data_IF_986740306831
#
_entry.id   IF_986740306831
#
_cell.length_a   1.000
_cell.length_b   1.000
_cell.length_c   1.000
_cell.angle_alpha   90.00
_cell.angle_beta   90.00
_cell.angle_gamma   90.00
#
_symmetry.space_group_name_H-M   'P 1'
#
loop_
_entity.id
_entity.type
_entity.pdbx_description
1 polymer ?
#
# COMPACT_ATOMS: atom_id res chain seq x y z
N UNK A 1 -35.41 -62.79 34.45
CA UNK A 1 -34.81 -62.04 34.88
C UNK A 1 -34.18 -60.64 34.52
N UNK A 2 -35.28 -59.86 34.05
CA UNK A 2 -35.24 -58.35 33.95
C UNK A 2 -33.55 -57.29 34.41
N UNK A 3 -32.80 -56.83 33.27
CA UNK A 3 -31.58 -55.90 33.96
C UNK A 3 -31.97 -54.46 33.30
N UNK A 4 -32.01 -54.18 34.46
CA UNK A 4 -32.28 -52.68 34.26
C UNK A 4 -31.38 -51.38 33.84
N UNK A 5 -31.21 -51.01 32.71
CA UNK A 5 -30.48 -49.93 32.11
C UNK A 5 -30.66 -48.35 32.81
N UNK A 6 -29.23 -47.39 32.79
CA UNK A 6 -29.59 -46.52 34.12
C UNK A 6 -30.00 -45.56 33.15
N UNK A 7 -30.78 -45.05 33.47
CA UNK A 7 -31.09 -43.28 32.87
C UNK A 7 -30.23 -42.06 32.66
N UNK A 8 -30.55 -41.93 31.31
CA UNK A 8 -29.39 -40.89 30.56
C UNK A 8 -30.00 -39.49 31.34
N UNK A 9 -28.60 -39.10 32.13
CA UNK A 9 -28.58 -37.63 32.51
C UNK A 9 -28.44 -36.76 31.27
N UNK A 10 -29.87 -36.23 31.20
CA UNK A 10 -29.60 -34.50 30.33
C UNK A 10 -29.24 -33.63 31.33
N UNK A 11 -28.20 -33.68 30.50
CA UNK A 11 -27.27 -32.22 30.94
C UNK A 11 -28.15 -30.85 30.35
N UNK A 12 -28.71 -30.20 31.28
CA UNK A 12 -28.98 -29.10 31.26
C UNK A 12 -28.13 -28.11 31.28
N UNK A 13 -27.67 -27.73 29.69
CA UNK A 13 -26.93 -27.06 29.27
C UNK A 13 -27.70 -25.54 29.35
N UNK A 14 -27.54 -24.94 30.60
CA UNK A 14 -28.31 -23.00 30.83
C UNK A 14 -28.41 -22.49 29.58
N UNK A 15 -29.22 -22.19 29.98
CA UNK A 15 -30.20 -21.03 28.11
C UNK A 15 -29.39 -19.61 28.31
N UNK A 16 -28.05 -19.75 27.33
CA UNK A 16 -27.46 -18.66 27.14
C UNK A 16 -28.65 -17.63 26.49
N UNK A 17 -29.07 -16.72 26.66
CA UNK A 17 -30.15 -16.20 26.18
C UNK A 17 -29.95 -15.66 24.78
N UNK A 18 -30.47 -16.41 23.87
CA UNK A 18 -29.91 -16.46 22.71
C UNK A 18 -30.71 -15.18 21.58
N UNK A 19 -30.49 -13.72 22.56
CA UNK A 19 -30.03 -12.95 21.89
C UNK A 19 -29.56 -12.17 20.44
N UNK A 20 -30.26 -12.54 19.30
CA UNK A 20 -29.47 -11.88 18.22
C UNK A 20 -28.99 -10.52 18.33
N UNK A 21 -27.47 -10.49 17.94
CA UNK A 21 -27.38 -9.17 18.10
C UNK A 21 -28.08 -7.92 17.09
N UNK A 22 -28.31 -7.10 17.75
CA UNK A 22 -28.68 -6.01 17.34
C UNK A 22 -28.08 -5.81 15.46
N UNK A 23 -28.80 -5.68 14.74
CA UNK A 23 -28.22 -5.30 13.01
C UNK A 23 -26.96 -4.10 12.93
N UNK A 24 -25.92 -4.35 12.81
CA UNK A 24 -24.55 -3.75 12.46
C UNK A 24 -25.85 -2.50 11.37
N UNK A 25 -25.75 -1.42 11.96
CA UNK A 25 -26.40 -0.36 11.59
C UNK A 25 -24.70 0.71 11.12
N UNK A 26 -24.59 0.50 9.50
CA UNK A 26 -23.22 1.52 9.10
C UNK A 26 -23.90 3.18 9.20
N UNK A 27 -23.66 3.77 10.30
CA UNK A 27 -24.11 5.19 10.11
C UNK A 27 -22.62 5.81 9.92
N UNK A 28 -22.40 6.07 8.75
CA UNK A 28 -21.55 7.08 8.14
C UNK A 28 -22.52 8.93 8.30
N UNK A 29 -21.88 9.51 8.76
CA UNK A 29 -22.38 10.43 9.11
C UNK A 29 -22.85 11.57 8.19
N UNK A 30 -22.87 10.90 6.75
CA UNK A 30 -23.09 11.39 5.56
C UNK A 30 -25.12 11.10 5.17
N UNK A 31 -25.52 11.73 4.03
CA UNK A 31 -26.78 11.37 3.67
C UNK A 31 -26.64 10.86 2.12
N UNK A 32 -27.42 9.64 1.79
CA UNK A 32 -27.21 8.87 0.97
C UNK A 32 -27.01 9.61 -0.54
N UNK A 33 -27.32 10.95 -0.61
CA UNK A 33 -27.36 12.04 -1.82
C UNK A 33 -26.01 12.54 -1.62
N UNK A 34 -24.87 12.80 -0.21
CA UNK A 34 -23.68 13.29 -0.39
C UNK A 34 -22.65 11.86 -0.99
N UNK A 35 -23.00 10.84 -0.39
CA UNK A 35 -22.72 9.74 -0.75
C UNK A 35 -22.17 9.31 -2.61
N UNK A 36 -23.22 9.51 -3.21
CA UNK A 36 -23.12 9.40 -4.68
C UNK A 36 -21.79 10.47 -5.28
N UNK A 37 -21.76 11.55 -4.68
CA UNK A 37 -20.80 12.92 -5.06
C UNK A 37 -19.59 13.21 -4.27
N UNK A 38 -19.69 12.01 -3.03
CA UNK A 38 -17.96 12.53 -2.40
C UNK A 38 -17.47 11.08 -2.71
N UNK A 39 -17.22 10.30 -3.55
CA UNK A 39 -16.68 9.00 -4.15
C UNK A 39 -15.09 9.57 -4.59
N UNK A 40 -15.06 10.80 -4.76
CA UNK A 40 -13.42 11.09 -5.73
C UNK A 40 -12.86 10.70 -3.94
N UNK A 41 -11.91 9.37 -4.10
CA UNK A 41 -10.85 9.16 -2.90
C UNK A 41 -9.49 10.20 -3.78
N UNK A 42 -9.49 10.78 -2.65
CA UNK A 42 -8.24 11.45 -2.90
C UNK A 42 -6.84 11.36 -1.83
N UNK A 43 -6.03 11.35 -2.36
CA UNK A 43 -4.60 10.93 -2.04
C UNK A 43 -4.05 12.48 -1.49
N UNK A 44 -3.96 12.44 -0.41
CA UNK A 44 -3.71 14.00 0.87
C UNK A 44 -2.53 14.16 1.26
N UNK A 45 -1.65 12.53 1.65
CA UNK A 45 -0.10 12.53 2.01
C UNK A 45 0.51 11.04 1.56
N UNK A 46 1.56 11.26 1.62
CA UNK A 46 2.55 10.40 1.25
C UNK A 46 3.99 10.36 2.30
N UNK A 47 4.12 9.14 2.51
CA UNK A 47 5.01 9.01 3.62
C UNK A 47 6.19 7.90 2.84
N UNK A 48 7.43 7.79 2.86
CA UNK A 48 8.00 7.03 2.69
C UNK A 48 8.86 6.63 4.33
N UNK A 49 8.41 4.96 4.74
CA UNK A 49 8.93 4.89 6.10
C UNK A 49 10.54 3.91 5.72
N UNK A 50 10.34 2.81 6.29
CA UNK A 50 11.67 2.23 6.39
C UNK A 50 11.79 1.00 5.07
N UNK A 51 13.31 0.57 5.31
CA UNK A 51 13.36 -0.14 4.28
C UNK A 51 13.95 -1.29 4.83
N UNK A 52 13.60 -2.31 3.73
CA UNK A 52 14.03 -3.68 3.93
C UNK A 52 15.09 -3.94 2.54
N UNK A 53 16.39 -4.81 3.29
CA UNK A 53 17.30 -5.33 2.32
C UNK A 53 16.48 -7.07 2.10
N UNK A 54 16.41 -7.19 0.93
CA UNK A 54 16.05 -8.22 0.60
C UNK A 54 17.43 -9.22 -0.18
N UNK A 55 17.36 -10.35 0.39
CA UNK A 55 18.29 -11.22 -0.28
C UNK A 55 17.43 -12.62 -1.51
N UNK A 56 17.90 -12.37 -3.00
CA UNK A 56 17.33 -13.58 -3.57
C UNK A 56 17.40 -14.74 -3.22
N UNK A 57 16.50 -15.70 -2.55
CA UNK A 57 17.17 -17.48 -2.89
C UNK A 57 17.63 -17.78 -3.95
N UNK A 58 19.05 -17.66 -4.36
CA UNK A 58 19.38 -18.35 -6.03
C UNK A 58 20.05 -19.36 -5.16
N UNK A 59 19.88 -20.93 -5.98
CA UNK A 59 20.53 -21.68 -5.28
C UNK A 59 22.32 -21.68 -5.14
N UNK A 60 22.57 -20.80 -5.74
CA UNK A 60 24.87 -20.76 -5.48
C UNK A 60 24.69 -19.50 -4.68
N UNK A 61 25.79 -19.27 -3.68
CA UNK A 61 25.76 -18.56 -2.83
C UNK A 61 26.13 -16.69 -3.37
N UNK A 62 26.93 -17.33 -4.58
CA UNK A 62 27.43 -16.11 -5.30
C UNK A 62 26.97 -15.26 -6.24
N UNK A 63 25.32 -15.37 -6.28
CA UNK A 63 24.52 -15.02 -7.47
C UNK A 63 23.02 -14.40 -6.93
N UNK A 64 23.08 -14.17 -5.35
CA UNK A 64 21.68 -13.64 -4.71
C UNK A 64 21.83 -12.39 -5.17
N UNK A 65 20.66 -12.23 -5.97
CA UNK A 65 20.43 -10.39 -6.10
C UNK A 65 20.52 -9.50 -4.69
N UNK A 66 20.92 -8.47 -4.04
CA UNK A 66 20.87 -8.08 -3.32
C UNK A 66 19.48 -6.55 -3.43
N UNK A 67 18.36 -6.40 -3.43
CA UNK A 67 17.60 -5.06 -3.49
C UNK A 67 16.98 -4.99 -2.41
N UNK A 68 16.62 -3.49 -2.16
CA UNK A 68 15.98 -2.69 -1.57
C UNK A 68 14.61 -2.79 -1.72
N UNK A 69 13.92 -3.17 -1.01
CA UNK A 69 12.22 -2.49 -0.94
C UNK A 69 12.26 -1.41 -0.01
N UNK A 70 11.01 -0.19 -0.53
CA UNK A 70 10.95 0.79 0.37
C UNK A 70 9.35 0.74 1.09
N UNK A 71 9.29 0.72 1.99
CA UNK A 71 7.52 0.93 2.62
C UNK A 71 7.47 2.46 2.55
N UNK A 72 6.24 2.54 1.70
CA UNK A 72 5.12 3.95 1.19
C UNK A 72 3.86 4.18 1.84
N UNK A 73 3.88 4.45 2.54
CA UNK A 73 2.58 5.05 3.38
C UNK A 73 1.66 5.88 2.50
N UNK A 74 0.12 5.57 2.22
CA UNK A 74 -0.30 6.94 1.32
C UNK A 74 -1.70 6.84 2.71
N UNK A 75 -1.75 8.11 2.38
CA UNK A 75 -3.12 8.78 3.39
C UNK A 75 -4.16 9.24 2.36
N UNK A 76 -5.59 7.88 2.61
CA UNK A 76 -6.82 8.84 1.75
C UNK A 76 -7.89 9.83 2.40
N UNK A 77 -7.74 10.93 1.88
CA UNK A 77 -8.99 11.64 2.27
C UNK A 77 -8.44 12.43 3.69
N UNK A 78 -7.51 12.45 4.15
CA UNK A 78 -7.09 12.78 5.22
C UNK A 78 -7.61 11.91 6.22
N UNK A 79 -8.47 11.40 6.15
CA UNK A 79 -8.83 9.86 7.40
C UNK A 79 -8.09 9.41 7.89
N UNK A 80 -7.25 9.56 9.29
CA UNK A 80 -6.34 8.85 9.82
C UNK A 80 -6.34 7.11 10.03
N UNK A 81 -7.75 6.75 9.81
CA UNK A 81 -8.22 5.22 8.92
C UNK A 81 -7.81 4.50 7.60
N UNK A 82 -7.80 5.76 6.99
CA UNK A 82 -7.83 5.36 5.50
C UNK A 82 -6.49 5.10 5.01
N UNK A 83 -5.17 4.36 5.16
CA UNK A 83 -4.31 4.34 5.26
C UNK A 83 -3.50 3.04 4.62
N UNK A 84 -3.14 3.18 3.38
CA UNK A 84 -2.74 2.00 2.76
C UNK A 84 -1.07 1.91 2.75
N UNK A 85 -0.44 1.22 3.14
CA UNK A 85 0.79 0.72 2.79
C UNK A 85 1.05 -0.15 1.91
N UNK A 86 2.19 0.28 1.68
CA UNK A 86 2.90 -0.48 -0.10
C UNK A 86 4.23 -0.58 0.38
N UNK A 87 4.60 -1.71 -0.39
CA UNK A 87 6.22 -2.43 -0.64
C UNK A 87 6.73 -2.27 -1.84
N UNK A 88 7.65 -1.62 -2.34
CA UNK A 88 7.95 -1.41 -3.38
C UNK A 88 9.84 -1.18 -3.74
N UNK A 89 10.35 -1.83 -4.58
CA UNK A 89 11.58 -1.50 -4.79
C UNK A 89 11.64 -0.45 -5.86
N UNK A 90 12.73 0.47 -6.03
CA UNK A 90 12.89 1.37 -6.91
C UNK A 90 12.83 1.21 -8.40
N UNK A 91 12.88 -0.15 -8.63
CA UNK A 91 12.75 -0.36 -10.14
C UNK A 91 11.15 -0.33 -10.59
N UNK A 92 10.53 -0.56 -9.71
CA UNK A 92 8.98 -0.33 -10.00
C UNK A 92 8.23 1.07 -9.93
N UNK A 93 9.39 1.67 -9.05
CA UNK A 93 8.61 3.33 -8.94
C UNK A 93 9.52 3.77 -10.33
N UNK A 94 10.27 3.54 -10.79
CA UNK A 94 11.15 3.90 -12.54
C UNK A 94 10.22 3.24 -13.45
N UNK A 95 9.27 2.08 -13.57
CA UNK A 95 8.53 1.76 -13.99
C UNK A 95 7.33 2.69 -14.15
N UNK A 96 7.07 3.06 -12.46
CA UNK A 96 5.66 4.31 -12.74
C UNK A 96 5.76 5.21 -13.72
N UNK A 97 6.98 5.84 -13.62
CA UNK A 97 7.56 6.94 -14.35
C UNK A 97 7.68 6.84 -16.03
N UNK A 98 7.87 5.43 -16.39
CA UNK A 98 7.56 5.38 -17.59
C UNK A 98 6.55 5.59 -18.32
N UNK A 99 5.74 4.13 -17.40
CA UNK A 99 3.96 4.48 -17.89
C UNK A 99 3.51 5.68 -17.73
N UNK A 100 3.73 6.60 -16.71
CA UNK A 100 3.12 7.54 -16.75
C UNK A 100 4.04 8.73 -17.68
N UNK A 101 5.01 8.31 -18.54
CA UNK A 101 5.33 9.48 -19.28
C UNK A 101 4.66 9.02 -21.29
N UNK A 102 4.79 7.44 -20.77
CA UNK A 102 4.05 6.87 -22.20
C UNK A 102 2.26 7.78 -21.89
N UNK A 103 1.63 7.49 -20.98
CA UNK A 103 0.38 7.61 -20.99
C UNK A 103 -0.02 9.64 -20.94
N UNK A 104 0.85 9.74 -20.56
CA UNK A 104 0.85 11.32 -21.10
C UNK A 104 1.68 11.81 -22.33
N UNK A 105 2.35 11.25 -23.15
CA UNK A 105 3.14 11.85 -24.39
C UNK A 105 2.21 12.68 -24.92
N UNK A 106 1.23 12.89 -25.19
CA UNK A 106 0.33 13.40 -25.96
C UNK A 106 0.09 14.66 -25.44
N UNK A 107 -0.14 14.79 -24.30
CA UNK A 107 -0.40 16.00 -23.14
C UNK A 107 0.24 16.55 -22.91
N UNK A 108 0.81 17.72 -23.96
CA UNK A 108 2.03 18.76 -23.71
C UNK A 108 1.88 19.47 -22.48
N UNK A 109 0.95 19.52 -21.77
CA UNK A 109 0.60 20.45 -20.55
C UNK A 109 1.28 20.35 -19.14
N UNK A 110 1.63 18.64 -19.40
CA UNK A 110 1.33 17.99 -18.10
C UNK A 110 3.25 17.18 -17.83
N UNK A 111 3.77 18.35 -17.41
CA UNK A 111 5.21 18.24 -16.82
C UNK A 111 5.24 16.89 -15.50
N UNK A 112 5.63 15.96 -15.94
CA UNK A 112 6.23 14.75 -15.51
C UNK A 112 7.47 14.97 -14.31
N UNK A 113 7.19 15.17 -12.96
CA UNK A 113 8.90 15.29 -12.68
C UNK A 113 9.78 14.01 -12.74
N UNK A 114 11.49 14.57 -12.90
CA UNK A 114 12.02 13.25 -13.23
C UNK A 114 12.42 12.35 -12.04
N UNK A 115 12.40 11.07 -11.75
CA UNK A 115 12.83 10.18 -10.73
C UNK A 115 14.26 10.31 -11.12
N UNK A 116 14.85 10.17 -9.58
CA UNK A 116 15.90 10.69 -9.23
C UNK A 116 17.13 9.74 -10.52
N UNK A 117 18.16 10.02 -10.78
CA UNK A 117 18.55 9.29 -11.68
C UNK A 117 19.01 7.80 -10.97
N UNK A 118 18.93 6.61 -12.01
CA UNK A 118 19.28 5.44 -11.26
C UNK A 118 20.86 5.45 -11.73
N UNK A 119 20.97 5.51 -9.97
CA UNK A 119 22.48 5.16 -9.39
C UNK A 119 23.55 4.34 -10.75
N UNK A 120 24.80 5.30 -10.93
CA UNK A 120 25.89 4.71 -11.72
C UNK A 120 26.50 3.65 -10.35
N UNK A 121 27.27 2.78 -10.52
CA UNK A 121 27.81 1.68 -9.89
C UNK A 121 28.70 2.71 -8.84
N UNK A 122 27.94 2.79 -7.95
CA UNK A 122 28.86 3.54 -6.78
C UNK A 122 29.16 2.78 -5.51
N UNK A 123 30.45 2.64 -5.06
CA UNK A 123 31.09 2.22 -3.65
C UNK A 123 29.85 2.09 -2.48
N UNK A 124 28.84 3.14 -2.18
CA UNK A 124 28.06 3.48 -1.69
C UNK A 124 27.23 3.04 -2.14
N UNK A 125 26.58 2.85 -2.93
CA UNK A 125 25.63 1.45 -3.50
C UNK A 125 25.74 -0.14 -3.09
N UNK A 126 27.40 0.10 -3.76
CA UNK A 126 27.59 -1.13 -3.37
C UNK A 126 27.62 -1.82 -1.75
N UNK A 127 28.36 -0.65 -0.95
CA UNK A 127 28.61 -0.83 0.51
C UNK A 127 26.91 -0.85 1.10
N UNK A 128 26.06 -0.36 0.27
CA UNK A 128 23.90 0.08 0.89
C UNK A 128 24.33 0.81 2.46
N UNK A 129 25.50 1.75 1.86
CA UNK A 129 25.49 2.94 3.12
C UNK A 129 24.34 3.88 3.64
N UNK A 130 24.24 4.00 4.97
CA UNK A 130 23.01 4.70 5.48
C UNK A 130 22.73 6.34 4.73
N UNK A 131 24.01 6.55 4.12
CA UNK A 131 23.74 8.14 3.61
C UNK A 131 23.21 8.14 2.50
N UNK A 132 23.47 7.25 1.97
CA UNK A 132 23.27 6.67 0.10
C UNK A 132 21.55 5.89 0.58
N UNK A 133 20.85 5.32 1.29
CA UNK A 133 19.64 4.59 1.65
C UNK A 133 19.12 6.15 1.95
N UNK A 134 19.41 6.90 2.99
CA UNK A 134 18.32 8.21 3.36
C UNK A 134 18.56 9.27 1.88
N UNK A 135 19.46 9.33 1.03
CA UNK A 135 19.32 10.25 0.36
C UNK A 135 18.60 9.80 -1.08
N UNK A 136 18.63 8.41 -1.25
CA UNK A 136 17.66 7.75 -2.23
C UNK A 136 15.95 7.54 -1.60
N UNK A 137 16.02 7.51 -0.54
CA UNK A 137 14.87 8.08 0.04
C UNK A 137 13.86 9.06 0.43
N UNK A 138 15.17 9.93 0.60
CA UNK A 138 14.47 11.55 0.62
C UNK A 138 13.74 11.91 -1.38
N UNK A 139 14.79 11.32 -1.71
CA UNK A 139 14.75 11.26 -3.32
C UNK A 139 12.93 10.85 -4.07
N UNK A 140 12.77 9.76 -3.62
CA UNK A 140 11.30 8.55 -3.72
C UNK A 140 10.64 9.44 -3.10
N UNK A 141 10.59 10.30 -1.80
CA UNK A 141 9.68 11.11 -1.06
C UNK A 141 9.23 11.91 -1.95
N UNK A 142 10.23 12.76 -2.74
CA UNK A 142 9.93 14.12 -3.25
C UNK A 142 9.19 13.35 -4.75
N UNK A 143 9.79 12.54 -5.31
CA UNK A 143 9.03 11.98 -6.49
C UNK A 143 7.71 11.82 -6.66
N UNK A 144 7.27 10.61 -5.60
CA UNK A 144 6.11 10.32 -5.53
C UNK A 144 4.64 11.17 -4.75
N UNK A 145 5.68 12.11 -3.85
CA UNK A 145 4.68 12.80 -3.25
C UNK A 145 4.30 13.97 -4.47
N UNK A 146 5.32 14.65 -5.58
CA UNK A 146 4.61 15.16 -6.49
C UNK A 146 4.09 14.77 -7.83
N UNK A 147 3.89 13.43 -7.55
CA UNK A 147 3.20 12.40 -8.73
C UNK A 147 1.86 12.24 -8.11
N UNK A 148 1.81 11.61 -7.11
CA UNK A 148 0.68 10.78 -6.11
C UNK A 148 -0.51 12.16 -5.58
N UNK A 149 0.37 13.40 -5.17
CA UNK A 149 -0.34 14.64 -5.00
C UNK A 149 -0.92 15.53 -5.85
N UNK A 150 -1.02 15.09 -7.47
CA UNK A 150 -1.08 16.23 -8.39
C UNK A 150 -2.49 15.21 -8.45
N UNK A 151 -3.54 16.58 -8.71
CA UNK A 151 -4.78 16.27 -8.94
C UNK A 151 -5.40 15.88 -9.99
N UNK A 152 -4.59 15.44 -11.17
CA UNK A 152 -4.45 15.04 -12.82
C UNK A 152 -3.79 14.21 -12.78
N UNK A 153 -2.82 13.79 -12.13
CA UNK A 153 -2.22 12.29 -12.14
C UNK A 153 -2.79 11.41 -11.38
N UNK A 154 -3.47 12.03 -10.31
CA UNK A 154 -4.15 10.60 -9.18
C UNK A 154 -5.01 10.22 -9.85
N UNK A 155 -5.68 11.25 -10.52
CA UNK A 155 -7.10 10.29 -11.11
C UNK A 155 -6.80 9.08 -12.37
N UNK A 156 -5.25 9.03 -12.67
CA UNK A 156 -4.77 8.34 -14.08
C UNK A 156 -5.10 6.82 -13.62
N UNK A 157 -5.34 5.93 -14.45
CA UNK A 157 -5.44 4.43 -14.31
C UNK A 157 -4.05 3.95 -13.83
N UNK A 158 -2.96 4.43 -14.40
CA UNK A 158 -1.67 4.03 -14.26
C UNK A 158 -1.39 4.50 -12.74
N UNK A 159 -1.73 5.66 -12.07
CA UNK A 159 -1.83 5.88 -10.92
C UNK A 159 -2.68 4.25 -9.76
N UNK A 160 -3.37 4.57 -9.72
CA UNK A 160 -4.66 3.90 -9.52
C UNK A 160 -3.61 2.20 -9.37
N UNK A 161 -3.52 1.82 -10.75
CA UNK A 161 -2.71 0.31 -10.78
C UNK A 161 -1.58 0.14 -9.75
N UNK A 162 -0.66 1.15 -10.00
CA UNK A 162 0.37 1.67 -8.82
C UNK A 162 0.63 1.11 -7.41
N UNK A 163 -0.73 1.91 -7.05
CA UNK A 163 -1.32 1.97 -5.51
C UNK A 163 -2.05 0.28 -5.22
N UNK A 164 -2.63 0.35 -6.31
CA UNK A 164 -3.32 -1.32 -5.73
C UNK A 164 -2.34 -2.40 -6.50
N UNK A 165 -1.36 -2.47 -6.82
CA UNK A 165 -0.45 -3.24 -7.07
C UNK A 165 0.40 -3.87 -5.88
#
# INVERSE_FOLDING_TARGET
>A
MPLDRPKRRERSASQLNNILPLPIELRDGETIESHTKNHISHITDVKIGDHHLVTGQGAWAFRGKLYVVWQIKITINDLSYSTVTIYKRYREILQLWADLKEYYSEDKEIVIPQPPPKDVISVDRVLMSNSWLEERRKSIQWFLSSVLLNPVMQKSPVVKQFVLS
#
